data_IF_062889100620
#
_entry.id   IF_062889100620
#
_cell.length_a   1.000
_cell.length_b   1.000
_cell.length_c   1.000
_cell.angle_alpha   90.00
_cell.angle_beta   90.00
_cell.angle_gamma   90.00
#
_symmetry.space_group_name_H-M   'P 1'
#
loop_
_entity.id
_entity.type
_entity.pdbx_description
1 polymer ?
#
# COMPACT_ATOMS: atom_id res chain seq x y z
N UNK A 1 24.92 87.72 -22.89
CA UNK A 1 26.00 87.20 -23.54
C UNK A 1 26.78 85.75 -23.00
N UNK A 2 25.73 84.74 -22.94
CA UNK A 2 27.02 83.94 -21.94
C UNK A 2 26.44 82.61 -22.68
N UNK A 3 26.87 81.30 -23.50
CA UNK A 3 27.24 80.24 -23.84
C UNK A 3 26.94 79.50 -22.71
N UNK A 4 25.69 78.49 -22.71
CA UNK A 4 25.37 76.77 -22.18
C UNK A 4 26.22 75.93 -22.65
N UNK A 5 26.76 75.20 -22.32
CA UNK A 5 27.85 74.37 -22.79
C UNK A 5 27.26 73.21 -22.31
N UNK A 6 26.16 72.16 -22.98
CA UNK A 6 25.50 71.18 -23.17
C UNK A 6 26.44 69.87 -22.73
N UNK A 7 26.42 69.27 -21.67
CA UNK A 7 27.62 67.91 -21.03
C UNK A 7 26.22 67.19 -21.55
N UNK A 8 26.57 66.08 -22.83
CA UNK A 8 26.04 65.15 -22.71
C UNK A 8 26.70 63.81 -22.00
N UNK A 9 25.62 63.25 -21.17
CA UNK A 9 26.14 62.49 -20.29
C UNK A 9 25.52 60.96 -21.06
N UNK A 10 26.03 60.22 -21.26
CA UNK A 10 26.41 58.85 -22.31
C UNK A 10 25.95 57.82 -20.84
N UNK A 11 24.57 57.61 -20.41
CA UNK A 11 24.70 56.71 -19.79
C UNK A 11 24.87 54.83 -20.44
N UNK A 12 26.35 54.26 -20.60
CA UNK A 12 25.73 53.02 -20.81
C UNK A 12 24.83 51.66 -19.69
N UNK A 13 23.93 51.49 -20.24
CA UNK A 13 23.11 50.41 -19.51
C UNK A 13 24.25 48.89 -20.44
N UNK A 14 24.83 48.73 -19.32
CA UNK A 14 25.49 46.82 -19.42
C UNK A 14 24.17 46.38 -18.87
N UNK A 15 23.47 45.79 -19.87
CA UNK A 15 22.64 44.50 -19.40
C UNK A 15 23.27 43.39 -19.17
N UNK A 16 23.64 43.20 -17.63
CA UNK A 16 24.15 41.80 -17.58
C UNK A 16 22.79 40.49 -17.42
N UNK A 17 22.73 39.65 -18.53
CA UNK A 17 21.78 38.57 -19.13
C UNK A 17 22.48 37.91 -17.91
N UNK A 18 21.28 37.96 -16.58
CA UNK A 18 21.56 36.87 -15.83
C UNK A 18 21.10 35.42 -16.76
N UNK A 19 21.36 34.17 -16.78
CA UNK A 19 20.69 33.28 -17.67
C UNK A 19 20.62 32.05 -16.40
N UNK A 20 19.29 32.59 -16.01
CA UNK A 20 18.72 31.82 -15.00
C UNK A 20 18.51 30.18 -15.70
N UNK A 21 19.48 29.68 -15.90
CA UNK A 21 19.32 27.80 -16.14
C UNK A 21 18.82 27.38 -15.22
N UNK A 22 17.72 27.49 -14.80
CA UNK A 22 16.59 26.68 -14.58
C UNK A 22 16.96 25.04 -14.61
N UNK A 23 17.50 24.57 -13.47
CA UNK A 23 17.64 23.05 -13.79
C UNK A 23 16.63 22.66 -13.30
N UNK A 24 15.61 22.49 -14.32
CA UNK A 24 14.41 21.52 -14.54
C UNK A 24 14.99 20.02 -13.85
N UNK A 25 15.08 19.51 -12.55
CA UNK A 25 14.91 18.74 -12.20
C UNK A 25 13.88 17.66 -12.44
N UNK A 26 14.03 16.74 -14.01
CA UNK A 26 12.80 15.88 -14.61
C UNK A 26 12.89 14.99 -12.92
N UNK A 27 12.07 15.20 -11.97
CA UNK A 27 11.48 14.05 -11.41
C UNK A 27 11.13 12.74 -12.82
N UNK A 28 11.76 11.80 -13.23
CA UNK A 28 11.28 10.85 -13.36
C UNK A 28 10.44 10.65 -12.58
N UNK A 29 9.21 10.61 -12.11
CA UNK A 29 7.52 9.72 -11.90
C UNK A 29 8.23 8.42 -12.45
N UNK A 30 8.86 7.49 -11.18
CA UNK A 30 8.83 5.99 -11.65
C UNK A 30 7.42 6.20 -11.88
N UNK A 31 7.07 5.02 -12.64
CA UNK A 31 5.89 4.59 -12.38
C UNK A 31 5.35 3.35 -11.26
N UNK A 32 4.75 3.51 -10.22
CA UNK A 32 4.99 2.87 -8.98
C UNK A 32 4.10 1.45 -9.31
N UNK A 33 4.02 0.20 -9.18
CA UNK A 33 3.92 -1.31 -9.60
C UNK A 33 2.51 -0.71 -9.06
N UNK A 34 1.51 -0.93 -9.49
CA UNK A 34 0.06 -1.30 -9.04
C UNK A 34 -0.47 -2.72 -8.55
N UNK A 35 -0.25 -2.90 -7.09
CA UNK A 35 -0.83 -3.80 -7.06
C UNK A 35 -2.45 -4.41 -7.09
N UNK A 36 -2.88 -5.76 -7.23
CA UNK A 36 -4.27 -6.47 -6.62
C UNK A 36 -3.76 -6.07 -5.30
N UNK A 37 -4.64 -5.75 -4.64
CA UNK A 37 -4.73 -6.33 -2.98
C UNK A 37 -6.07 -7.11 -2.43
N UNK A 38 -5.66 -8.11 -1.49
CA UNK A 38 -6.47 -8.76 -1.33
C UNK A 38 -6.36 -8.74 0.03
N UNK A 39 -7.65 -8.26 1.14
CA UNK A 39 -7.20 -8.23 2.64
C UNK A 39 -8.65 -8.44 3.30
N UNK A 40 -8.70 -10.01 3.91
CA UNK A 40 -9.53 -11.12 5.05
C UNK A 40 -9.11 -10.47 5.75
N UNK A 41 -10.61 -10.11 6.48
CA UNK A 41 -10.65 -10.51 8.24
C UNK A 41 -11.37 -11.50 8.54
N UNK A 42 -10.86 -12.50 9.70
CA UNK A 42 -11.40 -13.80 10.23
C UNK A 42 -12.01 -13.67 11.28
N UNK A 43 -13.17 -13.54 11.67
CA UNK A 43 -13.69 -13.85 13.20
C UNK A 43 -13.93 -15.36 13.81
N UNK A 44 -13.39 -15.48 14.92
CA UNK A 44 -13.27 -17.03 15.38
C UNK A 44 -14.37 -17.31 16.06
N UNK A 45 -14.40 -18.63 16.04
CA UNK A 45 -15.52 -19.56 16.69
C UNK A 45 -15.27 -19.38 18.22
N UNK A 46 -14.62 -19.05 18.35
CA UNK A 46 -13.97 -19.37 19.89
C UNK A 46 -12.72 -18.15 20.12
N UNK A 47 -13.85 -16.76 20.26
CA UNK A 47 -12.83 -15.34 20.09
C UNK A 47 -11.82 -15.49 21.39
N UNK A 48 -12.33 -15.88 22.19
CA UNK A 48 -11.01 -15.93 23.67
C UNK A 48 -10.52 -17.24 24.02
N UNK A 49 -9.76 -17.82 22.55
CA UNK A 49 -9.18 -19.24 22.55
C UNK A 49 -8.05 -18.47 22.01
N UNK A 50 -7.04 -18.26 22.87
CA UNK A 50 -5.11 -17.87 22.17
C UNK A 50 -4.46 -19.24 21.42
N UNK A 51 -4.95 -20.34 21.66
CA UNK A 51 -4.64 -21.78 20.90
C UNK A 51 -5.42 -21.97 19.59
N UNK A 52 -7.05 -21.35 19.50
CA UNK A 52 -7.29 -21.44 17.82
C UNK A 52 -6.90 -20.29 16.90
N UNK A 53 -6.58 -18.88 17.87
CA UNK A 53 -5.59 -17.77 16.99
C UNK A 53 -4.40 -17.86 16.66
N UNK A 54 -3.93 -18.56 17.63
CA UNK A 54 -2.30 -19.28 17.00
C UNK A 54 -2.56 -19.95 15.87
N UNK A 55 -3.26 -20.61 15.99
CA UNK A 55 -3.34 -21.64 14.99
C UNK A 55 -3.76 -21.33 13.92
N UNK A 56 -4.65 -20.41 13.88
CA UNK A 56 -5.49 -19.85 12.47
C UNK A 56 -3.95 -18.83 11.58
N UNK A 57 -3.09 -18.24 12.57
CA UNK A 57 -2.09 -17.34 11.91
C UNK A 57 -0.97 -18.22 11.60
N UNK A 58 -0.70 -19.55 12.27
CA UNK A 58 -0.28 -20.17 11.30
C UNK A 58 -0.38 -20.89 9.91
N UNK A 59 -2.25 -21.02 10.16
CA UNK A 59 -2.33 -21.27 8.43
C UNK A 59 -2.08 -20.45 7.48
N UNK A 60 -2.62 -19.08 7.88
CA UNK A 60 -2.35 -18.29 7.23
C UNK A 60 -1.59 -17.76 6.27
N UNK A 61 -0.19 -18.01 7.98
CA UNK A 61 1.54 -17.72 7.09
C UNK A 61 1.39 -18.82 6.48
N UNK A 62 1.15 -19.91 6.53
CA UNK A 62 1.86 -20.99 5.20
C UNK A 62 1.35 -20.72 3.86
N UNK A 63 0.20 -19.51 3.43
CA UNK A 63 0.16 -19.15 2.04
C UNK A 63 0.56 -18.29 1.69
N UNK A 64 1.98 -17.95 2.72
CA UNK A 64 3.38 -17.53 1.64
C UNK A 64 3.82 -18.36 0.76
N UNK A 65 3.88 -19.57 0.67
CA UNK A 65 4.64 -20.58 0.41
C UNK A 65 3.98 -20.35 -1.58
N UNK A 66 2.53 -19.78 -1.67
CA UNK A 66 2.15 -19.87 -3.13
C UNK A 66 2.92 -18.84 -3.95
N UNK A 67 3.57 -19.13 -5.11
CA UNK A 67 4.35 -18.14 -6.07
C UNK A 67 3.50 -17.07 -6.71
N UNK A 68 1.79 -17.13 -6.64
CA UNK A 68 1.61 -15.73 -6.98
C UNK A 68 1.75 -14.36 -5.53
N UNK A 69 1.59 -14.96 -4.41
CA UNK A 69 1.69 -14.17 -2.85
C UNK A 69 3.04 -13.26 -3.52
N UNK A 70 2.71 -12.31 -3.56
CA UNK A 70 4.48 -11.00 -3.74
C UNK A 70 4.32 -10.66 -2.34
N UNK A 71 3.26 -10.13 -1.36
CA UNK A 71 3.75 -9.79 -0.20
C UNK A 71 2.51 -10.32 0.62
N UNK A 72 2.61 -11.22 1.89
CA UNK A 72 1.75 -11.30 2.43
C UNK A 72 1.87 -10.72 4.18
N UNK A 73 0.98 -10.25 4.75
CA UNK A 73 1.45 -9.79 5.96
C UNK A 73 -0.05 -10.20 7.11
N UNK A 74 0.47 -10.50 8.10
CA UNK A 74 -0.53 -11.23 9.08
C UNK A 74 -1.17 -10.73 10.67
N UNK A 75 -2.11 -10.03 10.61
CA UNK A 75 -2.09 -9.13 11.42
C UNK A 75 -3.56 -9.36 12.58
N UNK A 76 -3.16 -8.80 13.86
CA UNK A 76 -4.46 -8.86 15.20
C UNK A 76 -4.70 -7.57 15.02
N UNK A 77 -6.17 -7.24 15.77
CA UNK A 77 -6.29 -6.00 16.19
C UNK A 77 -5.22 -5.35 16.88
N UNK A 78 -4.82 -4.02 16.21
CA UNK A 78 -4.14 -3.02 17.04
C UNK A 78 -5.22 -2.35 18.11
N UNK A 79 -4.35 -2.09 19.49
CA UNK A 79 -4.77 -1.45 20.59
C UNK A 79 -4.62 -0.11 20.45
N UNK A 80 -5.17 0.53 19.42
CA UNK A 80 -5.60 1.72 18.92
C UNK A 80 -6.68 2.45 19.79
N UNK A 81 -7.19 3.89 19.60
CA UNK A 81 -8.19 4.98 20.07
C UNK A 81 -8.86 4.11 19.71
N UNK A 82 -10.38 4.02 20.68
CA UNK A 82 -11.25 3.58 20.53
C UNK A 82 -12.51 4.86 19.35
N UNK A 83 -13.17 4.65 18.53
CA UNK A 83 -13.37 5.65 17.38
C UNK A 83 -14.48 4.77 16.88
N UNK A 84 -15.89 5.36 16.61
CA UNK A 84 -17.09 5.09 16.06
C UNK A 84 -16.70 3.91 14.27
N UNK A 85 -15.84 4.83 13.53
CA UNK A 85 -15.19 4.18 12.40
C UNK A 85 -13.98 3.02 12.79
N UNK A 86 -13.23 2.79 14.06
CA UNK A 86 -12.67 1.57 13.99
C UNK A 86 -13.53 0.50 14.63
N UNK A 87 -13.21 -0.34 13.45
CA UNK A 87 -13.63 -2.23 13.49
C UNK A 87 -12.66 -2.99 14.03
N UNK A 88 -12.54 -3.74 15.47
CA UNK A 88 -11.60 -4.06 15.99
C UNK A 88 -12.16 -5.76 16.58
N UNK A 89 -13.56 -6.01 15.98
CA UNK A 89 -14.66 -6.82 16.20
C UNK A 89 -13.74 -8.41 15.91
N UNK A 90 -13.01 -8.62 14.61
CA UNK A 90 -12.12 -9.60 14.05
C UNK A 90 -10.56 -9.96 15.22
N UNK A 91 -10.73 -11.43 14.76
CA UNK A 91 -9.67 -11.81 15.64
C UNK A 91 -8.10 -12.08 14.77
N UNK A 92 -8.35 -12.00 13.34
CA UNK A 92 -6.69 -12.29 12.88
C UNK A 92 -7.76 -11.53 11.34
N UNK A 93 -6.41 -11.00 10.52
CA UNK A 93 -6.22 -10.58 9.28
C UNK A 93 -5.26 -10.92 8.72
N UNK A 94 -5.16 -10.93 7.06
CA UNK A 94 -4.42 -11.20 6.14
C UNK A 94 -4.20 -10.17 4.88
N UNK A 95 -3.28 -9.66 4.81
CA UNK A 95 -3.37 -8.12 3.38
C UNK A 95 -2.22 -9.01 2.42
N UNK A 96 -2.78 -9.22 1.49
CA UNK A 96 -2.22 -9.82 0.29
C UNK A 96 -1.72 -8.96 -1.04
N UNK A 97 -0.58 -9.15 -1.66
CA UNK A 97 -0.38 -8.39 -2.20
C UNK A 97 -0.37 -9.32 -3.82
N UNK A 98 -0.54 -8.80 -4.98
CA UNK A 98 -0.60 -9.58 -6.25
C UNK A 98 -0.31 -9.04 -7.61
N UNK A 99 0.90 -9.50 -8.42
CA UNK A 99 1.03 -8.70 -9.64
C UNK A 99 -0.06 -8.21 -10.11
N UNK A 100 -1.25 -9.14 -10.44
CA UNK A 100 -2.18 -8.44 -11.25
C UNK A 100 -3.45 -9.94 -11.24
N UNK A 101 -4.76 -9.87 -11.87
CA UNK A 101 -5.87 -9.92 -11.56
C UNK A 101 -5.67 -11.84 -11.57
N UNK A 102 -5.00 -12.23 -12.53
CA UNK A 102 -4.44 -13.36 -12.83
C UNK A 102 -3.64 -14.65 -11.71
N UNK A 103 -3.16 -13.29 -11.36
CA UNK A 103 -2.06 -13.90 -9.82
C UNK A 103 -2.65 -14.29 -9.19
N UNK A 104 -3.98 -13.21 -8.55
CA UNK A 104 -5.02 -13.30 -7.31
C UNK A 104 -5.97 -14.59 -7.84
N UNK A 105 -6.39 -14.63 -8.80
CA UNK A 105 -7.31 -16.33 -9.13
C UNK A 105 -6.53 -17.25 -9.41
N UNK A 106 -5.36 -17.14 -9.82
CA UNK A 106 -4.64 -18.63 -9.66
C UNK A 106 -3.89 -19.02 -8.07
N UNK A 107 -4.34 -17.79 -7.19
CA UNK A 107 -3.92 -17.96 -5.76
C UNK A 107 -5.53 -18.93 -5.25
N UNK A 108 -6.56 -17.89 -5.66
CA UNK A 108 -7.69 -18.59 -5.17
C UNK A 108 -7.86 -20.49 -5.32
N UNK A 109 -7.49 -20.79 -6.52
CA UNK A 109 -7.68 -22.30 -7.07
C UNK A 109 -6.60 -23.45 -6.74
N UNK A 110 -5.28 -22.37 -5.77
CA UNK A 110 -4.25 -23.03 -5.49
C UNK A 110 -4.06 -24.18 -4.33
N UNK A 111 -3.84 -25.35 -4.72
CA UNK A 111 -3.76 -26.69 -3.91
C UNK A 111 -3.35 -26.16 -2.31
N UNK A 112 -2.03 -24.99 -2.12
CA UNK A 112 -2.01 -24.82 -0.71
C UNK A 112 -2.97 -23.75 -0.41
N UNK A 113 -3.98 -23.16 -1.26
CA UNK A 113 -4.75 -22.17 -0.31
C UNK A 113 -6.12 -23.19 -0.39
N UNK A 114 -6.21 -24.12 -0.80
CA UNK A 114 -7.40 -24.97 -1.22
C UNK A 114 -7.55 -25.78 0.52
N UNK A 115 -6.05 -26.34 0.45
CA UNK A 115 -5.33 -27.13 2.11
C UNK A 115 -5.81 -26.62 3.10
N UNK A 116 -5.13 -24.88 2.82
CA UNK A 116 -5.89 -23.95 4.02
C UNK A 116 -7.03 -23.75 4.64
N UNK A 117 -8.19 -24.14 3.52
CA UNK A 117 -9.60 -23.67 3.66
C UNK A 117 -10.14 -24.93 4.43
N UNK A 118 -9.70 -26.07 3.58
CA UNK A 118 -10.21 -27.44 4.38
C UNK A 118 -9.96 -27.69 5.59
N UNK A 119 -8.46 -27.08 6.40
CA UNK A 119 -7.62 -27.47 7.17
C UNK A 119 -7.68 -26.78 8.40
N UNK A 120 -8.63 -25.16 8.36
CA UNK A 120 -8.61 -24.02 9.02
C UNK A 120 -9.39 -23.77 9.20
N UNK A 121 -10.81 -23.90 8.22
CA UNK A 121 -12.02 -23.26 8.25
C UNK A 121 -12.93 -23.62 9.39
N UNK A 122 -12.51 -24.46 10.37
CA UNK A 122 -13.70 -25.02 11.13
C UNK A 122 -13.24 -24.02 12.49
N UNK A 123 -12.34 -23.13 12.42
CA UNK A 123 -11.51 -22.31 13.20
C UNK A 123 -12.61 -20.82 12.89
N UNK A 124 -13.18 -20.61 12.17
CA UNK A 124 -13.91 -18.89 12.00
C UNK A 124 -15.03 -18.95 11.49
N UNK A 125 -15.99 -18.28 11.96
CA UNK A 125 -17.38 -18.75 12.07
C UNK A 125 -17.95 -17.51 10.77
N UNK A 126 -16.83 -16.09 10.23
CA UNK A 126 -17.13 -15.32 9.58
C UNK A 126 -15.78 -14.91 8.79
N UNK A 127 -16.07 -14.57 7.70
CA UNK A 127 -15.32 -14.25 6.76
C UNK A 127 -15.10 -12.84 6.07
N UNK A 128 -14.65 -12.29 6.28
CA UNK A 128 -14.87 -10.70 5.28
C UNK A 128 -13.46 -10.86 4.21
N UNK A 129 -13.80 -10.47 2.89
CA UNK A 129 -12.85 -10.40 1.83
C UNK A 129 -12.91 -8.85 1.35
N UNK A 130 -11.88 -8.17 1.56
CA UNK A 130 -12.10 -6.73 0.77
C UNK A 130 -10.63 -7.00 -0.58
N UNK A 131 -11.01 -6.78 -1.90
CA UNK A 131 -10.09 -6.97 -3.03
C UNK A 131 -10.14 -5.40 -3.36
N UNK A 132 -8.91 -5.24 -3.94
CA UNK A 132 -9.09 -3.26 -4.58
C UNK A 132 -7.61 -3.78 -5.53
N UNK A 133 -7.83 -2.82 -6.52
CA UNK A 133 -7.00 -2.36 -7.44
C UNK A 133 -6.13 -0.95 -7.02
N UNK A 134 -5.28 -1.29 -6.69
CA UNK A 134 -4.26 -0.05 -6.32
C UNK A 134 -4.38 1.21 -7.96
N UNK A 135 -4.91 2.38 -7.56
CA UNK A 135 -4.89 3.59 -8.87
C UNK A 135 -3.64 4.68 -8.78
#
# INVERSE_FOLDING_TARGET
MTRSTRRKFLIGAILAGVANTACAKHFKYKEEKKWIVHHVFFWLKNPGSAADKDKLIEGVRSLAAIETVRKLHVGVPAGTEKRDVVDASYGVSELMFFDNLADQAAYQTHPVHLKFVEQYSHLWEKVIVYDMNEV
#
